data_IF_270334138875
#
_entry.id   IF_270334138875
#
_cell.length_a   1.000
_cell.length_b   1.000
_cell.length_c   1.000
_cell.angle_alpha   90.00
_cell.angle_beta   90.00
_cell.angle_gamma   90.00
#
_symmetry.space_group_name_H-M   'P 1'
#
loop_
_entity.id
_entity.type
_entity.pdbx_description
1 polymer ?
#
# COMPACT_ATOMS: atom_id res chain seq x y z
N UNK A 1 4.15 -3.19 4.54
CA UNK A 1 2.68 -3.49 4.60
C UNK A 1 3.01 -4.70 3.84
N UNK A 2 2.16 -6.04 3.90
CA UNK A 2 2.06 -7.07 2.93
C UNK A 2 0.86 -7.42 2.29
N UNK A 3 0.40 -6.85 1.21
CA UNK A 3 -0.87 -7.56 0.21
C UNK A 3 -0.73 -8.36 -0.46
N UNK A 4 -1.09 -9.80 0.25
CA UNK A 4 -0.91 -11.37 -0.11
C UNK A 4 -2.10 -11.42 -1.11
N UNK A 5 -1.61 -12.41 -2.36
CA UNK A 5 -2.97 -12.58 -3.36
C UNK A 5 -2.89 -14.33 -2.90
N UNK A 6 -4.27 -14.43 -3.17
CA UNK A 6 -4.31 -15.54 -3.58
C UNK A 6 -5.94 -15.97 -4.54
N UNK A 7 -5.59 -16.33 -5.78
CA UNK A 7 -6.69 -17.09 -6.60
C UNK A 7 -5.94 -18.09 -7.71
N UNK A 8 -6.42 -19.38 -8.03
CA UNK A 8 -8.07 -19.66 -8.47
C UNK A 8 -7.75 -21.21 -7.60
N UNK A 9 -9.11 -21.93 -7.84
CA UNK A 9 -9.94 -22.72 -8.50
C UNK A 9 -11.82 -22.97 -8.16
N UNK A 10 -12.15 -22.65 -9.63
CA UNK A 10 -13.24 -23.78 -9.87
C UNK A 10 -14.19 -23.75 -8.82
N UNK A 11 -15.29 -22.48 -8.87
CA UNK A 11 -17.02 -23.32 -8.93
C UNK A 11 -17.86 -22.10 -9.33
N UNK A 12 -19.08 -21.77 -10.17
CA UNK A 12 -19.65 -20.66 -10.08
C UNK A 12 -20.41 -19.83 -9.07
N UNK A 13 -19.69 -19.78 -7.68
CA UNK A 13 -19.85 -19.25 -6.41
C UNK A 13 -18.42 -17.77 -6.93
N UNK A 14 -18.83 -16.70 -7.99
CA UNK A 14 -18.15 -15.82 -8.29
C UNK A 14 -17.07 -15.88 -7.01
N UNK A 15 -16.03 -16.24 -7.13
CA UNK A 15 -14.65 -15.80 -6.31
C UNK A 15 -14.18 -14.45 -6.16
N UNK A 16 -14.56 -13.87 -5.30
CA UNK A 16 -14.50 -12.38 -5.15
C UNK A 16 -13.29 -12.26 -4.78
N UNK A 17 -12.26 -11.87 -5.00
CA UNK A 17 -10.95 -11.99 -4.81
C UNK A 17 -10.80 -10.34 -4.08
N UNK A 18 -9.97 -10.11 -3.07
CA UNK A 18 -9.99 -9.54 -1.75
C UNK A 18 -7.99 -8.93 -1.47
N UNK A 19 -8.28 -8.21 -1.01
CA UNK A 19 -6.61 -7.82 -0.56
C UNK A 19 -6.63 -7.83 0.87
N UNK A 20 -5.41 -8.94 1.25
CA UNK A 20 -5.38 -9.32 2.82
C UNK A 20 -4.20 -7.96 3.73
N UNK A 21 -4.62 -7.12 4.37
CA UNK A 21 -3.73 -6.30 5.23
C UNK A 21 -3.32 -7.00 6.32
N UNK A 22 -2.01 -7.53 6.34
CA UNK A 22 -1.45 -8.00 7.94
C UNK A 22 -0.59 -7.38 8.61
N UNK A 23 -1.28 -7.03 9.75
CA UNK A 23 -0.37 -7.26 10.69
C UNK A 23 0.50 -7.67 11.84
N UNK A 24 1.62 -7.64 12.09
CA UNK A 24 2.21 -8.71 12.98
C UNK A 24 1.69 -8.31 14.02
N UNK A 25 1.74 -9.31 15.46
CA UNK A 25 1.16 -8.76 16.58
C UNK A 25 2.23 -7.76 17.50
N UNK A 26 3.10 -7.40 16.90
CA UNK A 26 3.93 -5.86 17.36
C UNK A 26 3.29 -5.07 16.74
N UNK A 27 2.95 -4.93 15.51
CA UNK A 27 2.05 -4.00 15.12
C UNK A 27 0.74 -3.22 15.55
N UNK A 28 0.75 -3.75 16.92
CA UNK A 28 -0.94 -3.91 16.44
C UNK A 28 -1.62 -2.62 17.06
N UNK A 29 -0.99 -1.37 18.18
CA UNK A 29 -1.48 -0.03 17.53
C UNK A 29 -2.00 0.29 16.05
N UNK A 30 -1.05 0.44 14.87
CA UNK A 30 -1.15 0.39 13.80
C UNK A 30 -2.18 0.07 12.96
N UNK A 31 -2.59 -1.23 13.46
CA UNK A 31 -3.83 -2.04 13.03
C UNK A 31 -5.05 -1.90 14.13
N UNK A 32 -5.15 -1.01 14.61
CA UNK A 32 -5.97 -0.21 15.75
C UNK A 32 -6.66 0.90 15.16
N UNK A 33 -5.76 2.03 14.61
CA UNK A 33 -6.02 3.06 14.04
C UNK A 33 -6.99 2.91 12.45
N UNK A 34 -6.06 1.60 11.89
CA UNK A 34 -6.71 1.28 10.67
C UNK A 34 -7.96 0.80 10.85
N UNK A 35 -8.54 -0.32 11.57
CA UNK A 35 -9.56 -0.67 11.54
C UNK A 35 -10.46 0.48 12.28
N UNK A 36 -10.14 1.46 12.83
CA UNK A 36 -10.94 2.83 13.86
C UNK A 36 -11.57 3.80 12.68
N UNK A 37 -10.55 4.26 11.70
CA UNK A 37 -10.83 5.41 10.09
C UNK A 37 -11.40 4.10 9.36
N UNK A 38 -10.81 3.01 8.80
CA UNK A 38 -12.19 1.90 8.16
C UNK A 38 -13.32 2.20 8.56
N UNK A 39 -13.69 1.89 9.84
CA UNK A 39 -14.76 1.44 10.53
C UNK A 39 -15.79 2.85 11.04
N UNK A 40 -15.08 3.80 11.01
CA UNK A 40 -16.12 5.20 11.44
C UNK A 40 -15.87 6.22 9.94
N UNK A 41 -14.99 6.53 9.10
CA UNK A 41 -14.98 7.13 8.21
C UNK A 41 -15.83 6.59 7.00
N UNK A 42 -16.50 7.05 6.16
CA UNK A 42 -17.24 6.88 5.18
C UNK A 42 -16.98 8.30 4.03
N UNK A 43 -16.32 7.69 3.04
CA UNK A 43 -16.00 8.52 1.89
C UNK A 43 -15.49 7.83 1.27
N UNK A 44 -15.64 8.88 -0.15
CA UNK A 44 -15.01 7.77 -1.84
C UNK A 44 -13.45 7.32 -1.47
N UNK A 45 -12.81 7.77 -1.11
CA UNK A 45 -10.90 6.92 -0.79
C UNK A 45 -11.18 6.61 0.09
N UNK A 46 -12.19 6.09 0.81
CA UNK A 46 -11.78 4.71 2.19
C UNK A 46 -12.24 3.48 1.54
N UNK A 47 -11.51 2.35 1.28
CA UNK A 47 -11.24 1.45 1.15
C UNK A 47 -12.74 0.57 1.64
N UNK A 48 -13.06 -0.27 0.85
CA UNK A 48 -14.06 -1.05 2.01
C UNK A 48 -13.75 -2.39 2.47
N UNK A 49 -13.54 -2.07 3.97
CA UNK A 49 -13.30 -3.10 5.18
C UNK A 49 -14.57 -4.29 4.75
N UNK A 50 -13.91 -5.33 3.99
CA UNK A 50 -15.02 -6.69 4.02
C UNK A 50 -15.04 -7.43 5.26
N UNK A 51 -13.93 -7.97 5.72
CA UNK A 51 -13.68 -8.64 7.50
C UNK A 51 -12.36 -8.27 8.15
N UNK A 52 -12.30 -8.45 9.27
CA UNK A 52 -11.55 -8.39 10.22
C UNK A 52 -11.17 -9.75 11.20
N UNK A 53 -10.17 -10.31 10.79
CA UNK A 53 -9.63 -11.71 11.20
C UNK A 53 -8.42 -11.46 12.31
N UNK A 54 -8.59 -12.29 12.82
CA UNK A 54 -7.06 -12.00 14.36
C UNK A 54 -6.51 -13.35 14.17
N UNK A 55 -5.25 -13.86 13.93
CA UNK A 55 -4.31 -14.92 13.57
C UNK A 55 -3.60 -15.33 14.67
N UNK A 56 -3.43 -16.05 15.59
CA UNK A 56 -3.50 -16.33 16.51
C UNK A 56 -1.80 -16.44 16.98
N UNK A 57 -0.61 -16.08 15.81
CA UNK A 57 0.43 -15.80 16.51
C UNK A 57 0.95 -14.75 15.10
N UNK A 58 0.01 -14.00 14.26
CA UNK A 58 0.55 -13.51 13.25
C UNK A 58 -0.14 -12.05 13.62
N UNK A 59 -1.06 -12.03 14.44
CA UNK A 59 -1.40 -10.47 14.84
C UNK A 59 -3.40 -10.66 14.15
N UNK A 60 -3.38 -9.23 13.58
CA UNK A 60 -4.14 -9.04 12.85
C UNK A 60 -4.34 -8.67 11.30
N UNK A 61 -5.40 -9.57 10.84
CA UNK A 61 -5.51 -9.51 9.34
C UNK A 61 -7.21 -8.49 8.79
N UNK A 62 -6.60 -7.46 7.63
CA UNK A 62 -7.84 -6.93 7.61
C UNK A 62 -7.78 -6.95 5.91
N UNK A 63 -9.20 -7.74 5.57
CA UNK A 63 -10.18 -8.09 4.56
C UNK A 63 -10.42 -6.93 3.98
N UNK A 64 -9.62 -6.34 2.66
CA UNK A 64 -10.10 -5.22 2.07
C UNK A 64 -10.79 -5.15 0.64
N UNK A 65 -11.50 -4.85 0.12
CA UNK A 65 -11.75 -4.64 -1.44
C UNK A 65 -10.34 -4.54 -2.14
N UNK A 66 -10.35 -5.14 -3.22
CA UNK A 66 -9.10 -5.65 -4.17
C UNK A 66 -9.41 -4.24 -5.16
N UNK A 67 -7.81 -3.33 -5.01
CA UNK A 67 -7.75 -2.42 -5.59
C UNK A 67 -7.35 -3.17 -6.75
N UNK A 68 -7.64 -3.05 -8.25
CA UNK A 68 -6.62 -3.29 -9.78
C UNK A 68 -5.36 -2.38 -10.52
N UNK A 69 -5.98 -0.92 -10.21
CA UNK A 69 -5.27 -0.03 -10.69
C UNK A 69 -4.37 0.36 -10.53
N UNK A 70 -3.22 0.78 -11.24
CA UNK A 70 -1.89 1.73 -10.37
C UNK A 70 -2.29 2.90 -9.43
N UNK A 71 -1.02 2.95 -8.92
CA UNK A 71 -0.47 4.00 -7.51
C UNK A 71 -1.28 5.41 -8.39
N UNK A 72 -1.41 6.05 -7.72
CA UNK A 72 -1.74 8.01 -7.85
C UNK A 72 -0.25 8.07 -8.37
N UNK A 73 0.63 7.94 -7.98
CA UNK A 73 2.38 8.26 -8.42
C UNK A 73 2.58 7.49 -9.55
N UNK A 74 2.02 6.18 -9.73
CA UNK A 74 2.88 5.37 -10.51
C UNK A 74 1.32 6.04 -12.04
N UNK A 75 0.54 6.19 -11.71
CA UNK A 75 -0.21 7.16 -13.11
C UNK A 75 -0.04 8.14 -13.36
N UNK A 76 0.57 9.43 -12.26
CA UNK A 76 1.24 10.94 -12.60
C UNK A 76 2.36 10.62 -13.37
N UNK A 77 3.64 9.79 -13.26
CA UNK A 77 4.83 9.19 -13.78
C UNK A 77 4.57 8.69 -14.88
N UNK A 78 3.69 8.12 -15.45
CA UNK A 78 3.26 7.06 -16.29
C UNK A 78 3.56 8.18 -18.02
N UNK A 79 3.60 7.62 -19.13
CA UNK A 79 4.14 8.51 -20.34
C UNK A 79 2.95 9.12 -20.51
N UNK A 80 1.81 9.08 -20.45
CA UNK A 80 0.58 9.95 -20.61
C UNK A 80 0.65 10.95 -19.67
N UNK A 81 0.38 12.18 -20.05
CA UNK A 81 0.22 13.55 -19.22
C UNK A 81 -1.35 13.47 -18.83
N UNK A 82 -1.49 13.17 -17.42
CA UNK A 82 -3.05 13.74 -16.78
C UNK A 82 -3.58 15.04 -17.39
N UNK A 83 -5.25 14.81 -17.80
CA UNK A 83 -5.48 16.36 -18.05
C UNK A 83 -5.76 17.08 -16.68
N UNK A 84 -6.28 18.08 -16.79
CA UNK A 84 -6.06 18.66 -15.42
C UNK A 84 -7.87 18.75 -14.83
N UNK A 85 -8.64 18.23 -15.33
CA UNK A 85 -9.76 17.82 -15.70
C UNK A 85 -9.95 16.31 -14.46
N UNK A 86 -8.67 15.72 -14.78
CA UNK A 86 -8.70 14.45 -14.16
C UNK A 86 -8.06 14.63 -12.88
N UNK A 87 -7.19 15.41 -12.70
CA UNK A 87 -6.65 16.10 -11.09
C UNK A 87 -7.83 16.51 -10.27
N UNK A 88 -8.50 17.65 -11.14
CA UNK A 88 -9.99 17.97 -10.32
C UNK A 88 -10.20 16.98 -9.85
N UNK A 89 -10.50 15.85 -10.31
CA UNK A 89 -11.43 14.50 -9.70
C UNK A 89 -10.93 14.10 -8.39
N UNK A 90 -9.39 14.04 -8.97
CA UNK A 90 -8.66 13.03 -7.71
C UNK A 90 -8.44 14.05 -6.87
N UNK A 91 -7.79 15.40 -6.76
CA UNK A 91 -7.92 16.20 -5.39
C UNK A 91 -8.72 16.46 -4.23
N UNK A 92 -10.05 16.65 -5.52
CA UNK A 92 -11.33 17.11 -5.18
C UNK A 92 -12.18 15.72 -4.56
N UNK A 93 -12.04 14.52 -4.76
CA UNK A 93 -11.76 13.45 -4.38
C UNK A 93 -11.38 12.98 -2.96
N UNK A 94 -9.84 13.44 -2.86
CA UNK A 94 -9.02 13.25 -1.48
C UNK A 94 -9.52 14.59 -0.36
N UNK A 95 -9.66 15.82 -0.93
CA UNK A 95 -10.29 17.16 -0.16
C UNK A 95 -11.23 16.08 0.43
N UNK A 96 -12.20 15.68 -0.28
CA UNK A 96 -13.95 15.37 0.18
C UNK A 96 -13.44 14.23 1.26
N UNK A 97 -12.64 13.20 1.47
CA UNK A 97 -12.23 12.47 2.17
C UNK A 97 -11.73 13.29 3.76
N UNK A 98 -10.99 13.55 3.47
CA UNK A 98 -10.17 14.63 4.07
C UNK A 98 -11.16 15.42 4.97
N UNK A 99 -11.92 16.18 4.43
CA UNK A 99 -13.18 16.82 5.72
C UNK A 99 -14.26 15.76 6.26
N UNK A 100 -14.39 14.40 5.36
CA UNK A 100 -15.43 13.21 5.59
C UNK A 100 -14.81 12.91 7.35
N UNK A 101 -13.42 12.61 6.99
CA UNK A 101 -12.29 12.04 8.43
C UNK A 101 -12.32 13.24 9.50
N UNK A 102 -12.43 14.37 9.13
CA UNK A 102 -12.74 15.32 10.27
C UNK A 102 -13.96 15.52 10.82
N UNK A 103 -15.08 15.09 10.31
CA UNK A 103 -15.89 15.16 10.71
C UNK A 103 -16.08 14.06 11.72
N UNK A 104 -15.94 12.80 11.30
CA UNK A 104 -15.75 11.86 12.08
C UNK A 104 -14.64 11.75 13.40
N UNK A 105 -14.05 13.27 13.31
CA UNK A 105 -13.14 13.10 14.51
C UNK A 105 -11.57 12.50 14.10
N UNK A 106 -11.43 12.28 12.92
CA UNK A 106 -9.81 11.77 12.43
C UNK A 106 -8.96 13.28 11.53
N UNK A 107 -8.34 13.44 12.00
CA UNK A 107 -6.90 13.82 10.64
C UNK A 107 -6.21 12.36 9.78
N UNK A 108 -6.20 12.54 8.83
CA UNK A 108 -5.70 11.15 7.91
C UNK A 108 -4.36 11.53 8.35
N UNK A 109 -3.58 12.70 8.17
CA UNK A 109 -2.24 12.49 8.50
C UNK A 109 -1.68 12.99 6.99
N UNK A 110 -0.31 12.77 7.00
CA UNK A 110 0.54 13.45 5.57
C UNK A 110 0.07 12.04 4.90
N UNK A 111 -0.32 13.11 3.37
CA UNK A 111 -0.74 12.28 2.13
C UNK A 111 0.02 12.50 0.99
N UNK A 112 0.29 11.06 1.14
CA UNK A 112 1.33 11.05 -0.33
C UNK A 112 0.16 10.37 -1.30
N UNK A 113 1.11 10.24 -2.52
CA UNK A 113 0.33 9.93 -3.92
C UNK A 113 1.40 8.21 -4.09
N UNK A 114 2.10 7.83 -4.09
CA UNK A 114 1.95 6.33 -3.48
C UNK A 114 1.37 5.40 -2.59
N UNK A 115 0.25 6.62 -1.18
CA UNK A 115 -0.48 5.72 -0.61
C UNK A 115 -1.69 5.56 -1.20
N UNK A 116 -2.20 6.47 -2.39
CA UNK A 116 -3.27 6.52 -3.42
C UNK A 116 -3.21 5.46 -4.34
N UNK A 117 -4.51 4.51 -4.61
CA UNK A 117 -4.42 3.33 -5.51
C UNK A 117 -5.79 3.56 -6.47
N UNK A 118 -5.93 3.72 -7.60
CA UNK A 118 -6.81 3.37 -8.52
C UNK A 118 -7.67 1.81 -8.35
N UNK A 119 -9.13 1.86 -8.03
CA UNK A 119 -9.52 0.70 -8.69
C UNK A 119 -10.01 0.77 -10.14
N UNK A 120 -10.67 -0.23 -10.39
CA UNK A 120 -10.65 -0.31 -11.88
C UNK A 120 -11.62 0.62 -12.66
N UNK A 121 -12.21 1.68 -12.05
CA UNK A 121 -13.53 2.52 -13.02
C UNK A 121 -12.53 3.74 -12.27
N UNK A 122 -11.40 3.70 -12.00
CA UNK A 122 -10.43 4.92 -11.95
C UNK A 122 -11.00 5.98 -10.56
N UNK A 123 -11.40 5.17 -9.62
CA UNK A 123 -12.11 5.66 -8.18
C UNK A 123 -10.72 5.74 -7.40
N UNK A 124 -9.95 6.69 -6.98
CA UNK A 124 -8.91 6.85 -6.02
C UNK A 124 -9.30 6.08 -4.46
N UNK A 125 -8.61 5.66 -4.01
CA UNK A 125 -8.41 4.86 -2.66
C UNK A 125 -7.55 5.14 -1.80
N UNK A 126 -7.08 5.35 -0.78
CA UNK A 126 -6.48 5.35 0.13
C UNK A 126 -5.75 3.86 0.88
N UNK A 127 -4.48 3.39 0.93
CA UNK A 127 -4.38 2.29 1.31
C UNK A 127 -3.47 1.96 2.50
N UNK A 128 -3.09 3.21 3.01
CA UNK A 128 -2.40 3.31 4.65
C UNK A 128 -3.29 4.35 5.42
N UNK A 129 -3.48 4.41 6.51
CA UNK A 129 -3.71 5.09 7.34
C UNK A 129 -2.98 5.22 8.35
N UNK A 130 -1.43 4.85 8.87
CA UNK A 130 -0.43 5.17 9.08
C UNK A 130 -0.31 6.34 9.67
N UNK A 131 -0.41 7.05 9.28
CA UNK A 131 -0.60 9.02 9.83
C UNK A 131 -1.79 9.51 10.22
N UNK A 132 -2.64 8.76 10.30
CA UNK A 132 -3.87 9.01 10.94
C UNK A 132 -4.19 9.58 12.17
N UNK A 133 -4.53 10.18 12.74
CA UNK A 133 -4.67 10.54 14.43
C UNK A 133 -6.21 11.02 14.92
N UNK A 134 -7.09 10.63 16.04
CA UNK A 134 -7.82 10.94 16.85
C UNK A 134 -8.05 11.95 17.68
N UNK A 135 -8.94 13.18 16.67
CA UNK A 135 -9.21 14.37 17.17
C UNK A 135 -8.98 14.29 18.50
N UNK A 136 -8.79 15.22 19.26
CA UNK A 136 -9.12 15.11 20.41
C UNK A 136 -10.51 15.50 21.09
N UNK A 137 -11.39 15.04 21.75
CA UNK A 137 -12.79 15.78 21.98
C UNK A 137 -12.11 17.17 22.59
N UNK A 138 -12.76 18.56 22.75
CA UNK A 138 -12.45 19.35 23.02
C UNK A 138 -13.11 19.30 24.89
N UNK A 139 -12.01 18.93 26.35
CA UNK A 139 -12.53 18.94 27.68
C UNK A 139 -12.54 20.09 28.06
N UNK A 140 -11.54 20.98 27.57
CA UNK A 140 -11.75 22.05 27.74
C UNK A 140 -11.39 23.56 27.15
N UNK A 141 -12.52 24.76 27.09
CA UNK A 141 -12.64 25.51 26.40
C UNK A 141 -11.50 26.31 25.90
N UNK A 142 -10.49 27.01 26.29
CA UNK A 142 -9.18 27.60 25.83
C UNK A 142 -8.16 26.88 25.10
N UNK A 143 -8.04 26.25 26.16
CA UNK A 143 -6.62 25.41 25.32
C UNK A 143 -6.89 24.59 24.32
N UNK A 144 -7.95 24.01 24.09
CA UNK A 144 -8.44 23.32 22.87
C UNK A 144 -9.27 24.18 21.84
N UNK A 145 -8.87 25.04 21.94
CA UNK A 145 -9.41 26.37 20.55
C UNK A 145 -8.20 26.67 19.87
N UNK A 146 -6.72 26.31 20.53
CA UNK A 146 -5.44 26.44 20.49
C UNK A 146 -4.90 25.12 19.35
N UNK A 147 -5.39 24.56 20.66
CA UNK A 147 -4.57 23.11 19.92
C UNK A 147 -5.79 22.86 18.45
N UNK A 148 -6.92 22.77 18.37
CA UNK A 148 -8.04 22.92 17.15
C UNK A 148 -7.05 23.54 16.09
N UNK A 149 -6.78 24.88 16.19
CA UNK A 149 -6.29 25.72 15.14
C UNK A 149 -5.19 25.28 14.62
N UNK A 150 -4.02 24.91 15.78
CA UNK A 150 -2.67 23.88 14.98
C UNK A 150 -3.10 22.90 14.07
N UNK A 151 -4.01 22.09 14.83
CA UNK A 151 -4.33 20.83 13.72
C UNK A 151 -5.12 20.98 12.52
N UNK A 152 -6.00 22.25 12.37
CA UNK A 152 -6.29 22.61 11.21
C UNK A 152 -5.11 23.28 10.11
N UNK A 153 -4.50 23.71 10.90
CA UNK A 153 -3.32 24.14 10.04
C UNK A 153 -1.86 23.10 9.55
N UNK A 154 -1.70 22.35 10.57
CA UNK A 154 -1.11 21.40 9.58
C UNK A 154 -2.25 20.10 8.80
N UNK A 155 -3.19 20.25 9.06
CA UNK A 155 -4.18 19.42 8.17
C UNK A 155 -4.01 19.90 6.70
N UNK A 156 -3.91 21.39 6.93
CA UNK A 156 -4.02 22.34 5.40
C UNK A 156 -2.26 22.20 5.28
N UNK A 157 -1.58 22.37 5.43
CA UNK A 157 0.10 22.36 4.68
C UNK A 157 -0.04 21.12 4.61
N UNK A 158 -0.14 19.76 5.43
CA UNK A 158 -0.16 18.27 4.70
C UNK A 158 -1.43 18.24 3.12
N UNK A 159 -1.77 18.86 3.03
CA UNK A 159 -3.00 18.87 2.12
C UNK A 159 -2.23 19.94 0.55
N UNK A 160 -1.31 21.22 1.21
CA UNK A 160 -0.84 21.97 0.34
C UNK A 160 0.15 21.15 -0.27
N UNK A 161 1.19 20.31 0.87
CA UNK A 161 2.50 19.35 -0.11
C UNK A 161 1.83 18.37 -0.79
N UNK A 162 1.03 17.75 -0.79
CA UNK A 162 -0.09 16.92 -1.34
C UNK A 162 -0.11 17.32 -2.86
N UNK A 163 -1.13 18.23 -2.80
CA UNK A 163 -1.13 19.02 -4.10
C UNK A 163 -0.14 19.57 -4.56
N UNK A 164 0.99 20.14 -3.91
CA UNK A 164 2.35 20.76 -4.64
C UNK A 164 2.86 19.78 -5.58
N UNK A 165 3.00 18.00 -4.45
CA UNK A 165 3.50 16.57 -5.36
C UNK A 165 2.53 16.37 -6.62
N UNK A 166 1.66 16.71 -6.51
CA UNK A 166 0.38 15.54 -7.38
C UNK A 166 0.71 16.57 -8.66
N UNK A 167 0.75 18.23 -8.47
CA UNK A 167 1.12 19.19 -9.65
C UNK A 167 2.56 18.99 -10.18
N UNK A 168 3.60 18.93 -8.86
CA UNK A 168 4.92 18.42 -9.81
C UNK A 168 4.71 17.14 -10.47
N UNK A 169 4.37 16.11 -9.92
CA UNK A 169 4.25 14.55 -10.79
C UNK A 169 3.40 14.47 -11.99
N UNK A 170 2.80 15.41 -11.71
CA UNK A 170 1.72 15.76 -13.33
C UNK A 170 2.15 16.57 -13.85
N UNK A 171 3.30 17.15 -14.14
CA UNK A 171 3.92 18.58 -14.76
C UNK A 171 3.31 19.14 -15.29
N UNK A 172 2.11 19.79 -14.10
CA UNK A 172 1.53 20.49 -14.13
C UNK A 172 1.75 22.24 -13.68
N UNK A 173 1.58 23.31 -14.19
CA UNK A 173 1.89 24.10 -13.20
C UNK A 173 0.98 24.91 -12.13
N UNK A 174 1.11 25.26 -10.77
CA UNK A 174 0.05 25.32 -10.10
C UNK A 174 -0.62 26.49 -10.35
N UNK A 175 -2.00 26.54 -10.49
CA UNK A 175 -3.32 27.66 -10.83
C UNK A 175 -3.19 28.55 -9.46
N UNK A 176 -2.51 28.52 -8.83
CA UNK A 176 -2.68 29.87 -7.18
C UNK A 176 -2.52 28.74 -6.16
N UNK A 177 -3.10 27.75 -6.43
CA UNK A 177 -3.76 26.67 -5.10
C UNK A 177 -2.73 26.83 -3.76
N UNK A 178 -1.10 26.53 -4.26
CA UNK A 178 -0.22 26.75 -2.94
C UNK A 178 0.34 28.06 -2.89
N UNK A 179 0.25 29.51 -3.21
CA UNK A 179 -0.34 30.55 -2.68
C UNK A 179 -1.07 30.84 -1.78
N UNK A 180 -2.72 30.48 -2.74
CA UNK A 180 -3.84 30.45 -1.34
C UNK A 180 -3.31 30.07 -0.31
N UNK A 181 -3.32 28.94 0.01
CA UNK A 181 -2.99 28.10 0.73
C UNK A 181 -1.98 28.91 1.72
N UNK A 182 -0.93 28.85 1.68
CA UNK A 182 0.26 29.69 2.20
C UNK A 182 -0.82 31.14 2.93
N UNK A 183 -1.42 31.53 2.44
CA UNK A 183 -1.84 33.00 2.84
C UNK A 183 -3.08 32.12 3.78
N UNK A 184 -4.13 30.88 3.98
CA UNK A 184 -5.12 30.82 4.45
C UNK A 184 -4.37 30.20 5.94
N UNK A 185 -2.95 29.91 6.12
CA UNK A 185 -2.10 29.14 7.09
C UNK A 185 -2.21 30.25 8.22
N UNK A 186 -1.59 31.81 7.56
CA UNK A 186 -1.12 32.78 8.11
C UNK A 186 -2.87 33.51 9.12
N UNK A 187 -3.81 33.11 8.35
CA UNK A 187 -5.08 33.82 8.92
C UNK A 187 -5.47 33.11 10.62
N UNK A 188 -5.46 34.44 11.02
CA UNK A 188 -5.87 33.84 12.74
C UNK A 188 -7.40 34.77 13.01
N UNK A 189 -7.92 34.26 13.94
CA UNK A 189 -8.40 32.65 13.93
C UNK A 189 -8.52 31.34 12.68
N UNK A 190 -8.05 30.57 12.29
CA UNK A 190 -8.22 29.77 11.51
C UNK A 190 -9.19 28.93 11.37
N UNK A 191 -10.55 29.00 10.76
CA UNK A 191 -11.31 28.39 10.63
C UNK A 191 -11.10 27.10 9.49
N UNK A 192 -12.32 26.39 8.86
CA UNK A 192 -12.26 25.43 8.00
C UNK A 192 -12.15 25.93 6.69
N UNK A 193 -11.09 25.66 6.02
CA UNK A 193 -11.13 26.24 4.82
C UNK A 193 -11.46 25.27 3.19
N UNK A 194 -11.54 23.43 3.72
CA UNK A 194 -11.60 22.58 2.84
C UNK A 194 -12.92 22.83 1.72
N UNK A 195 -13.84 23.34 2.28
CA UNK A 195 -14.74 24.23 1.48
C UNK A 195 -14.19 24.98 0.46
N UNK A 196 -13.42 25.82 0.38
CA UNK A 196 -13.15 26.76 -0.10
C UNK A 196 -12.03 26.32 -0.93
N UNK A 197 -11.28 25.89 -0.37
CA UNK A 197 -10.36 24.92 -1.19
C UNK A 197 -10.52 23.77 -2.19
N UNK A 198 -11.92 23.29 -1.76
CA UNK A 198 -12.58 22.36 -2.96
C UNK A 198 -13.56 23.65 -4.34
N UNK A 199 -14.10 24.32 -3.68
CA UNK A 199 -14.41 25.10 -5.14
C UNK A 199 -13.36 25.33 -5.67
N UNK A 200 -12.36 26.03 -5.51
CA UNK A 200 -11.29 26.69 -6.17
C UNK A 200 -10.36 25.54 -6.97
N UNK A 201 -10.50 24.05 -6.66
CA UNK A 201 -9.92 23.12 -7.24
C UNK A 201 -10.93 22.46 -8.44
N UNK A 202 -12.74 22.81 -8.18
CA UNK A 202 -13.53 22.45 -8.69
C UNK A 202 -13.30 24.03 -10.25
N UNK A 203 -13.43 25.17 -9.73
CA UNK A 203 -12.84 25.75 -11.13
C UNK A 203 -12.23 25.90 -11.71
N UNK A 204 -10.56 25.54 -10.91
CA UNK A 204 -10.09 25.19 -11.93
C UNK A 204 -10.04 24.57 -13.78
N UNK A 205 -10.47 23.29 -13.54
CA UNK A 205 -10.89 22.77 -15.01
C UNK A 205 -12.12 22.02 -14.37
N UNK A 206 -13.46 21.92 -15.92
CA UNK A 206 -14.45 21.00 -15.55
C UNK A 206 -13.71 19.24 -15.20
N UNK A 207 -14.56 18.82 -13.90
CA UNK A 207 -14.09 17.25 -13.49
C UNK A 207 -14.47 16.64 -14.81
N UNK A 208 -13.15 15.82 -14.62
CA UNK A 208 -13.03 14.24 -15.84
C UNK A 208 -13.06 13.15 -15.25
N UNK A 209 -13.61 12.31 -15.62
CA UNK A 209 -13.26 10.76 -15.47
C UNK A 209 -11.95 10.06 -15.30
N UNK A 210 -11.20 9.78 -14.11
CA UNK A 210 -9.57 9.27 -14.54
C UNK A 210 -9.62 8.18 -15.61
N UNK A 211 -8.76 8.15 -16.28
CA UNK A 211 -8.42 7.58 -17.39
C UNK A 211 -7.44 6.72 -17.36
N UNK A 212 -7.64 5.44 -16.60
CA UNK A 212 -6.50 4.17 -16.60
C UNK A 212 -6.09 4.08 -17.72
N UNK A 213 -4.82 4.38 -18.47
CA UNK A 213 -4.48 3.36 -19.75
C UNK A 213 -4.75 2.52 -19.42
N UNK A 214 -5.27 1.43 -20.30
CA UNK A 214 -5.15 -0.23 -20.62
C UNK A 214 -3.80 -0.52 -20.17
N UNK A 215 -3.47 -0.52 -18.55
CA UNK A 215 -1.90 -1.24 -18.38
C UNK A 215 -2.28 -2.95 -18.88
N UNK A 216 -1.55 -2.99 -20.24
CA UNK A 216 -1.02 -4.34 -20.98
C UNK A 216 -0.98 -5.13 -19.55
N UNK A 217 -2.04 -6.13 -19.85
CA UNK A 217 -1.62 -6.91 -18.66
C UNK A 217 -1.27 -7.94 -19.30
N UNK A 218 -0.10 -7.61 -19.28
CA UNK A 218 1.79 -8.58 -19.64
C UNK A 218 2.40 -9.04 -18.26
N UNK A 219 1.60 -9.63 -17.25
CA UNK A 219 1.54 -9.91 -16.38
C UNK A 219 2.71 -11.14 -16.05
N UNK A 220 3.70 -10.73 -15.61
CA UNK A 220 4.87 -11.46 -15.35
C UNK A 220 4.09 -13.08 -15.17
N UNK A 221 4.02 -14.15 -16.11
CA UNK A 221 3.21 -15.24 -15.88
C UNK A 221 4.33 -15.88 -14.33
N UNK A 222 4.84 -15.75 -13.49
CA UNK A 222 5.48 -16.53 -11.95
C UNK A 222 4.40 -15.79 -11.11
N UNK A 223 3.07 -16.21 -11.04
CA UNK A 223 2.55 -16.63 -9.72
C UNK A 223 3.23 -16.98 -8.81
N UNK A 224 4.03 -16.76 -7.58
CA UNK A 224 4.67 -17.53 -6.54
C UNK A 224 4.19 -18.74 -6.20
N UNK A 225 4.61 -19.67 -6.31
CA UNK A 225 3.58 -21.41 -6.12
C UNK A 225 3.30 -21.04 -4.75
N UNK A 226 2.41 -21.76 -5.11
CA UNK A 226 1.29 -22.10 -3.53
C UNK A 226 2.60 -22.44 -2.64
N UNK A 227 2.37 -21.52 -1.44
CA UNK A 227 2.74 -21.79 -0.30
C UNK A 227 1.94 -22.99 0.20
N UNK A 228 2.30 -24.37 -0.49
CA UNK A 228 1.67 -25.34 0.43
C UNK A 228 1.88 -25.78 2.09
N UNK A 229 0.54 -25.89 2.74
CA UNK A 229 0.83 -26.81 4.32
C UNK A 229 1.94 -27.11 4.33
N UNK A 230 3.36 -27.20 5.43
CA UNK A 230 4.23 -27.96 5.39
C UNK A 230 3.42 -28.84 6.67
N UNK A 231 3.27 -29.90 6.12
CA UNK A 231 2.98 -31.11 6.99
C UNK A 231 4.43 -31.14 7.73
N UNK A 232 4.36 -30.90 8.72
CA UNK A 232 4.89 -31.79 10.25
C UNK A 232 4.62 -33.19 9.97
N UNK A 233 5.24 -33.82 9.45
CA UNK A 233 5.27 -35.16 9.69
C UNK A 233 5.99 -35.56 11.51
N UNK A 234 4.67 -34.92 11.86
CA UNK A 234 5.11 -35.52 13.14
C UNK A 234 5.06 -37.09 13.72
N UNK A 235 6.27 -37.28 14.58
CA UNK A 235 6.67 -38.07 14.80
C UNK A 235 5.47 -38.98 15.64
N UNK A 236 5.38 -40.34 15.53
CA UNK A 236 4.15 -41.35 16.50
C UNK A 236 4.67 -41.10 18.02
N UNK A 237 4.33 -40.30 18.92
CA UNK A 237 3.69 -40.59 20.17
C UNK A 237 3.10 -41.16 20.15
N UNK A 238 2.61 -42.58 20.71
CA UNK A 238 1.90 -43.43 21.24
C UNK A 238 1.47 -43.12 22.92
N UNK A 239 0.10 -42.80 22.66
CA UNK A 239 -0.25 -42.46 24.36
C UNK A 239 -1.53 -43.54 24.18
N UNK A 240 -1.38 -44.34 24.79
CA UNK A 240 -2.72 -44.25 25.78
C UNK A 240 -4.11 -44.37 25.50
N UNK A 241 -5.07 -45.00 25.03
CA UNK A 241 -5.99 -45.68 25.42
C UNK A 241 -6.30 -45.57 27.01
N UNK A 242 -7.47 -44.86 26.73
CA UNK A 242 -8.75 -44.45 28.26
C UNK A 242 -9.85 -43.78 27.54
N UNK A 243 -10.58 -45.31 27.67
CA UNK A 243 -12.25 -45.12 27.22
C UNK A 243 -13.11 -43.91 28.16
N UNK A 244 -14.01 -43.33 28.34
CA UNK A 244 -15.30 -43.29 29.20
C UNK A 244 -15.89 -41.72 28.57
N UNK A 245 -17.06 -41.88 28.08
CA UNK A 245 -18.24 -41.33 28.86
C UNK A 245 -18.42 -39.69 28.48
N UNK A 246 -19.28 -39.30 27.29
CA UNK A 246 -20.37 -38.15 27.29
C UNK A 246 -20.64 -37.10 27.93
N UNK A 247 -21.70 -36.35 27.05
CA UNK A 247 -21.99 -34.93 27.42
C UNK A 247 -21.13 -33.67 27.73
N UNK A 248 -21.94 -32.52 27.44
CA UNK A 248 -22.06 -31.10 28.09
C UNK A 248 -20.88 -30.41 27.12
N UNK A 249 -21.10 -30.08 25.81
CA UNK A 249 -20.74 -28.79 25.10
C UNK A 249 -20.40 -27.41 26.35
N UNK A 250 -19.56 -27.06 26.34
CA UNK A 250 -19.00 -25.53 26.53
C UNK A 250 -18.08 -25.72 27.37
N UNK A 251 -17.09 -25.10 27.17
CA UNK A 251 -16.55 -23.82 27.43
C UNK A 251 -15.51 -23.32 26.48
N UNK A 252 -15.69 -22.07 25.66
CA UNK A 252 -14.86 -21.67 24.52
C UNK A 252 -14.76 -20.23 25.13
N UNK A 253 -15.51 -19.71 26.21
CA UNK A 253 -15.66 -18.32 26.94
C UNK A 253 -14.46 -18.04 28.40
N UNK A 254 -13.62 -19.20 28.33
CA UNK A 254 -13.23 -19.10 29.96
C UNK A 254 -11.36 -18.56 29.81
N UNK A 255 -10.76 -18.71 28.43
CA UNK A 255 -9.62 -18.26 28.35
C UNK A 255 -9.25 -16.49 27.78
N UNK A 256 -10.10 -15.93 27.84
CA UNK A 256 -9.96 -14.75 27.32
C UNK A 256 -9.75 -13.51 28.32
N UNK A 257 -9.71 -13.77 30.03
CA UNK A 257 -9.47 -13.19 31.36
C UNK A 257 -7.93 -13.01 31.49
N UNK A 258 -7.09 -14.00 31.17
CA UNK A 258 -5.84 -14.18 31.54
C UNK A 258 -4.41 -13.48 31.20
N UNK A 259 -4.89 -12.44 30.11
CA UNK A 259 -3.72 -12.11 29.13
C UNK A 259 -3.74 -10.16 28.74
N UNK A 260 -4.86 -9.34 29.66
CA UNK A 260 -4.60 -8.21 29.42
C UNK A 260 -4.89 -7.52 30.53
N UNK A 261 -3.05 -7.55 31.29
CA UNK A 261 -2.97 -6.70 32.30
C UNK A 261 -1.43 -5.73 32.22
N UNK A 262 -1.91 -5.18 30.60
CA UNK A 262 -0.90 -3.93 30.88
C UNK A 262 -0.86 -3.03 29.84
N UNK A 263 -2.04 -2.81 29.33
CA UNK A 263 -2.23 -1.58 28.56
C UNK A 263 -3.51 -1.06 29.13
N UNK A 264 -4.21 0.65 29.00
CA UNK A 264 -5.34 1.44 29.17
C UNK A 264 -6.46 0.63 28.33
N UNK A 265 -7.26 -0.28 28.83
CA UNK A 265 -8.04 -0.48 27.95
C UNK A 265 -9.50 -0.29 27.64
N UNK A 266 -9.50 0.80 28.17
CA UNK A 266 -10.93 2.07 28.64
C UNK A 266 -11.42 2.38 26.82
N UNK A 267 -10.52 2.70 25.51
CA UNK A 267 -11.21 3.55 25.27
C UNK A 267 -10.94 2.87 23.57
N UNK A 268 -10.16 1.72 23.27
CA UNK A 268 -10.32 1.21 22.07
C UNK A 268 -11.24 0.60 22.30
N UNK A 269 -11.92 -0.53 23.51
CA UNK A 269 -12.47 -1.72 23.19
C UNK A 269 -14.20 -1.20 23.25
N UNK A 270 -14.41 0.16 22.97
CA UNK A 270 -15.15 0.51 22.12
C UNK A 270 -15.95 0.61 21.16
N UNK A 271 -14.64 1.10 20.44
CA UNK A 271 -14.83 0.99 18.99
C UNK A 271 -14.60 -0.07 18.22
N UNK A 272 -13.67 -1.12 18.76
CA UNK A 272 -13.66 -2.86 18.17
C UNK A 272 -15.17 -3.49 18.32
N UNK A 273 -15.23 -2.96 19.97
CA UNK A 273 -16.78 -3.63 20.36
C UNK A 273 -18.18 -3.42 19.88
N UNK A 274 -17.88 -2.19 19.46
CA UNK A 274 -19.39 -1.53 18.50
C UNK A 274 -19.52 -2.04 17.27
N UNK A 275 -18.30 -2.11 16.20
CA UNK A 275 -17.98 -2.59 15.44
C UNK A 275 -18.39 -4.46 14.70
N UNK A 276 -17.79 -5.02 15.77
CA UNK A 276 -18.17 -6.34 15.94
C UNK A 276 -19.29 -6.98 16.40
N UNK A 277 -20.45 -6.13 17.49
CA UNK A 277 -21.55 -5.97 17.70
C UNK A 277 -22.54 -5.43 16.42
N UNK A 278 -22.56 -4.78 15.53
CA UNK A 278 -23.19 -4.52 14.72
C UNK A 278 -23.39 -5.35 13.07
N UNK A 279 -22.29 -5.54 12.57
CA UNK A 279 -21.83 -7.54 11.98
C UNK A 279 -22.27 -8.54 12.43
N UNK A 280 -22.57 -8.62 13.84
CA UNK A 280 -23.05 -10.38 13.91
C UNK A 280 -24.39 -10.31 13.82
N UNK A 281 -24.98 -9.30 13.91
CA UNK A 281 -26.49 -9.40 13.87
C UNK A 281 -27.61 -9.54 12.91
N UNK A 282 -26.57 -9.67 11.18
CA UNK A 282 -27.81 -9.78 9.92
C UNK A 282 -27.41 -11.43 9.71
N UNK A 283 -26.62 -11.91 10.04
CA UNK A 283 -26.29 -13.27 9.75
C UNK A 283 -27.10 -14.76 10.46
N UNK A 284 -27.49 -14.46 11.85
CA UNK A 284 -28.57 -15.00 11.82
C UNK A 284 -30.05 -15.17 11.14
N UNK A 285 -30.77 -13.94 10.84
CA UNK A 285 -31.36 -14.48 10.36
C UNK A 285 -31.88 -14.65 8.84
N UNK A 286 -30.46 -14.46 7.86
CA UNK A 286 -30.80 -14.66 6.61
C UNK A 286 -30.55 -16.55 6.02
N UNK A 287 -30.49 -17.18 7.71
CA UNK A 287 -30.36 -19.06 7.44
C UNK A 287 -31.55 -19.01 7.73
N UNK A 288 -32.63 -19.05 7.90
CA UNK A 288 -33.82 -19.59 7.81
C UNK A 288 -35.08 -19.11 6.44
N UNK A 289 -34.92 -17.92 5.81
CA UNK A 289 -35.43 -17.66 4.51
C UNK A 289 -35.15 -18.60 3.13
N UNK A 290 -33.69 -19.17 3.37
CA UNK A 290 -33.42 -19.41 2.27
C UNK A 290 -33.97 -21.32 2.06
N UNK A 291 -34.22 -22.03 2.99
CA UNK A 291 -34.58 -23.19 2.46
C UNK A 291 -36.16 -23.23 1.81
N UNK A 292 -36.62 -22.13 1.88
CA UNK A 292 -38.11 -22.15 1.09
C UNK A 292 -38.33 -21.94 -0.11
N UNK A 293 -37.17 -21.42 -0.80
CA UNK A 293 -36.88 -21.20 -2.25
C UNK A 293 -36.15 -21.93 -3.63
N UNK A 294 -35.93 -23.20 -3.31
CA UNK A 294 -35.05 -24.72 -4.27
C UNK A 294 -35.81 -25.37 -4.86
N UNK A 295 -37.55 -24.63 -5.29
CA UNK A 295 -38.46 -25.77 -5.68
C UNK A 295 -39.08 -25.07 -7.08
N UNK A 296 -38.79 -23.98 -7.55
CA UNK A 296 -39.56 -24.20 -8.71
C UNK A 296 -38.22 -23.12 -9.91
N UNK A 297 -37.73 -23.44 -10.51
CA UNK A 297 -37.46 -23.10 -11.74
C UNK A 297 -36.77 -24.53 -12.68
N UNK A 298 -36.91 -25.27 -12.83
CA UNK A 298 -36.41 -26.65 -13.78
C UNK A 298 -37.30 -26.94 -15.10
N UNK A 299 -37.65 -25.66 -15.87
CA UNK A 299 -37.77 -26.08 -17.61
C UNK A 299 -37.60 -24.80 -18.45
N UNK A 300 -36.51 -25.01 -19.53
CA UNK A 300 -37.00 -25.11 -20.82
C UNK A 300 -35.41 -24.74 -21.60
N UNK A 301 -34.57 -26.15 -22.42
CA UNK A 301 -34.24 -26.22 -22.93
C UNK A 301 -34.50 -26.32 -24.55
N UNK A 302 -34.34 -25.41 -25.03
CA UNK A 302 -34.26 -26.17 -27.17
C UNK A 302 -32.86 -26.26 -27.38
N UNK A 303 -32.46 -27.35 -28.22
CA UNK A 303 -31.11 -28.19 -28.96
C UNK A 303 -31.48 -27.21 -30.02
N UNK A 304 -29.69 -27.46 -30.41
CA UNK A 304 -28.82 -27.25 -31.43
C UNK A 304 -29.49 -26.88 -32.97
N UNK A 305 -28.45 -26.27 -33.44
CA UNK A 305 -28.35 -26.37 -35.04
C UNK A 305 -26.53 -26.38 -35.67
N UNK A 306 -26.82 -27.40 -36.02
CA UNK A 306 -25.07 -27.39 -36.77
C UNK A 306 -25.08 -26.32 -37.99
N UNK A 307 -24.13 -26.05 -38.23
CA UNK A 307 -23.66 -25.01 -39.16
C UNK A 307 -22.12 -25.08 -39.70
N UNK A 308 -21.60 -26.03 -40.99
CA UNK A 308 -20.64 -25.82 -41.08
C UNK A 308 -19.63 -25.12 -41.71
N UNK A 309 -18.66 -24.81 -42.06
CA UNK A 309 -17.31 -23.63 -42.19
C UNK A 309 -17.78 -22.85 -43.91
N UNK A 310 -16.59 -21.83 -44.33
CA UNK A 310 -15.94 -22.34 -45.34
C UNK A 310 -14.93 -21.48 -44.87
N UNK A 311 -13.26 -21.61 -44.60
CA UNK A 311 -11.99 -20.78 -45.15
C UNK A 311 -12.37 -20.31 -46.39
N UNK A 312 -11.49 -19.06 -46.51
CA UNK A 312 -10.61 -18.56 -47.75
C UNK A 312 -8.92 -18.75 -47.42
N UNK A 313 -8.17 -19.25 -47.90
CA UNK A 313 -6.78 -18.73 -48.06
C UNK A 313 -6.40 -18.06 -49.50
N UNK A 314 -6.03 -16.96 -48.50
CA UNK A 314 -4.64 -16.18 -49.68
C UNK A 314 -3.65 -15.38 -48.80
N UNK A 315 -2.35 -15.68 -49.14
CA UNK A 315 -1.63 -15.41 -50.23
C UNK A 315 -0.29 -14.13 -49.40
N UNK A 316 0.56 -14.46 -49.33
CA UNK A 316 1.98 -14.09 -50.08
C UNK A 316 1.97 -12.56 -49.65
N UNK A 317 2.97 -11.92 -48.77
CA UNK A 317 4.20 -11.16 -48.95
C UNK A 317 5.24 -11.01 -48.21
N UNK A 318 6.22 -11.33 -48.49
CA UNK A 318 8.06 -11.62 -48.15
C UNK A 318 8.27 -9.84 -48.02
N UNK A 319 8.84 -9.18 -47.08
CA UNK A 319 9.38 -8.27 -46.98
C UNK A 319 10.77 -8.16 -46.23
N UNK A 320 11.73 -8.16 -46.44
CA UNK A 320 13.18 -8.40 -46.02
C UNK A 320 13.26 -6.95 -45.72
N UNK A 321 13.48 -6.41 -44.72
CA UNK A 321 13.95 -5.28 -44.43
C UNK A 321 15.04 -5.15 -43.15
N UNK A 322 16.67 -4.57 -43.75
CA UNK A 322 17.39 -4.77 -43.22
C UNK A 322 18.11 -4.46 -41.73
N UNK A 323 19.02 -5.13 -41.57
CA UNK A 323 19.39 -4.78 -39.98
C UNK A 323 20.46 -3.59 -40.26
N UNK A 324 20.38 -2.43 -38.92
CA UNK A 324 21.02 -1.37 -38.56
C UNK A 324 22.46 -1.63 -37.78
N UNK A 325 23.56 -1.83 -38.53
CA UNK A 325 25.05 -1.83 -37.67
C UNK A 325 25.27 -0.98 -36.51
N UNK A 326 25.17 -1.31 -35.62
CA UNK A 326 25.56 -0.97 -34.20
C UNK A 326 26.86 -0.24 -34.26
N UNK A 327 27.45 1.29 -34.01
CA UNK A 327 28.84 1.27 -34.44
C UNK A 327 29.30 1.38 -33.13
N UNK A 328 30.82 0.75 -33.23
CA UNK A 328 32.00 0.46 -32.49
C UNK A 328 31.95 1.81 -31.11
N UNK A 329 31.53 1.00 -29.89
CA UNK A 329 32.00 2.23 -29.09
C UNK A 329 33.07 1.47 -28.41
N UNK A 330 33.63 2.72 -28.41
CA UNK A 330 35.60 2.59 -27.39
C UNK A 330 34.96 1.72 -25.97
N UNK A 331 35.62 0.86 -25.85
CA UNK A 331 35.27 0.15 -24.28
C UNK A 331 36.04 1.18 -23.31
N UNK A 332 35.00 1.78 -22.85
CA UNK A 332 35.49 2.67 -21.64
C UNK A 332 35.18 1.53 -20.26
N UNK A 333 36.36 1.41 -19.73
CA UNK A 333 36.70 0.52 -18.74
C UNK A 333 35.41 0.70 -17.65
N UNK A 334 34.26 -0.26 -17.62
CA UNK A 334 33.08 -0.10 -16.88
C UNK A 334 33.27 -1.08 -15.46
N UNK A 335 33.51 0.06 -14.38
CA UNK A 335 34.08 -0.54 -12.79
C UNK A 335 33.35 -1.97 -12.70
N UNK A 336 34.58 -2.53 -13.05
CA UNK A 336 34.21 -4.12 -12.09
C UNK A 336 33.25 -4.16 -11.08
N UNK A 337 31.84 -4.94 -10.95
CA UNK A 337 31.09 -4.74 -9.78
C UNK A 337 31.93 -5.89 -8.80
N UNK A 338 31.43 -5.25 -7.78
CA UNK A 338 32.17 -5.78 -6.39
C UNK A 338 31.60 -7.25 -6.57
N UNK A 339 32.46 -8.41 -6.28
CA UNK A 339 32.00 -9.82 -6.29
C UNK A 339 30.85 -9.92 -5.27
N UNK A 340 30.81 -9.18 -3.84
CA UNK A 340 29.84 -9.15 -3.20
C UNK A 340 28.57 -9.03 -3.37
N UNK A 341 28.34 -7.94 -4.03
CA UNK A 341 27.11 -7.80 -4.64
C UNK A 341 26.45 -9.26 -5.53
N UNK A 342 27.66 -9.15 -6.52
CA UNK A 342 26.83 -10.88 -6.83
C UNK A 342 26.53 -12.41 -5.89
N UNK A 343 26.96 -12.09 -5.13
CA UNK A 343 27.57 -13.19 -4.55
C UNK A 343 25.87 -13.26 -3.97
N UNK A 344 25.58 -14.44 -3.39
CA UNK A 344 24.86 -15.50 -2.33
C UNK A 344 24.30 -14.40 -0.82
N UNK A 345 25.45 -13.61 -0.55
CA UNK A 345 24.97 -13.15 1.08
C UNK A 345 24.69 -11.78 0.92
N UNK A 346 23.60 -11.40 1.68
CA UNK A 346 23.11 -10.46 1.24
C UNK A 346 23.43 -9.59 2.87
N UNK A 347 24.44 -9.81 3.70
CA UNK A 347 24.73 -8.73 4.05
C UNK A 347 26.04 -8.36 3.82
N UNK A 348 26.77 -9.23 3.52
CA UNK A 348 27.89 -8.85 2.35
C UNK A 348 27.64 -7.52 0.83
N UNK A 349 26.74 -8.16 0.42
CA UNK A 349 25.95 -7.05 -0.40
C UNK A 349 25.17 -6.10 0.15
N UNK A 350 24.77 -6.04 1.31
CA UNK A 350 24.51 -4.54 1.39
C UNK A 350 25.56 -3.77 2.14
N UNK A 351 26.80 -4.28 2.56
CA UNK A 351 27.84 -3.54 3.09
C UNK A 351 28.38 -3.10 1.76
N UNK A 352 28.34 -3.58 0.59
CA UNK A 352 29.00 -3.28 -0.47
C UNK A 352 28.16 -2.44 -0.75
N UNK A 353 26.88 -2.32 -1.17
CA UNK A 353 26.26 -1.17 -1.88
C UNK A 353 25.98 0.14 -1.35
N UNK A 354 26.41 -0.10 -0.29
CA UNK A 354 26.21 1.52 1.01
C UNK A 354 27.33 1.53 0.68
N UNK A 355 28.24 1.03 0.40
CA UNK A 355 30.05 2.00 -0.02
C UNK A 355 29.95 2.28 -1.35
N UNK A 356 28.85 1.63 -2.44
CA UNK A 356 28.99 1.95 -3.75
C UNK A 356 28.20 3.31 -3.38
N UNK A 357 27.05 3.28 -3.09
CA UNK A 357 26.01 4.01 -2.62
C UNK A 357 26.75 5.67 -2.25
N UNK A 358 27.36 5.88 -1.20
CA UNK A 358 27.70 6.75 -0.61
C UNK A 358 29.37 7.54 -1.98
N UNK A 359 29.66 6.58 -2.58
CA UNK A 359 30.74 7.04 -3.45
C UNK A 359 30.02 7.53 -4.90
N UNK A 360 28.91 6.89 -5.17
CA UNK A 360 28.11 7.68 -5.96
C UNK A 360 27.77 8.57 -6.16
N UNK A 361 26.91 9.17 -5.26
CA UNK A 361 26.52 10.32 -4.24
C UNK A 361 27.50 11.57 -3.73
N UNK A 362 28.57 11.13 -3.75
CA UNK A 362 29.87 12.00 -3.34
C UNK A 362 30.17 11.96 -4.97
N UNK A 363 30.31 11.52 -6.24
CA UNK A 363 30.79 12.10 -7.18
C UNK A 363 29.22 12.65 -7.99
N UNK A 364 28.52 12.54 -7.77
CA UNK A 364 27.22 13.28 -8.14
C UNK A 364 26.49 12.35 -9.89
N UNK A 365 26.86 11.06 -9.47
CA UNK A 365 26.77 10.49 -10.92
C UNK A 365 25.76 9.27 -10.90
N UNK A 366 24.54 10.20 -11.15
CA UNK A 366 23.33 9.15 -11.34
C UNK A 366 23.12 7.60 -12.36
N UNK A 367 24.04 7.85 -13.28
CA UNK A 367 24.54 6.23 -13.85
C UNK A 367 25.21 5.32 -13.06
N UNK A 368 25.79 5.79 -11.66
CA UNK A 368 26.73 4.92 -11.02
C UNK A 368 25.50 4.65 -10.02
N UNK A 369 24.51 5.64 -9.39
CA UNK A 369 23.10 4.99 -9.10
C UNK A 369 22.25 3.85 -9.38
N UNK A 370 22.12 3.93 -10.46
CA UNK A 370 21.46 3.11 -11.55
C UNK A 370 21.89 1.49 -11.37
N UNK A 371 23.46 1.78 -10.85
CA UNK A 371 23.83 0.36 -10.99
C UNK A 371 23.81 -0.58 -9.54
N UNK A 372 23.23 0.63 -8.31
CA UNK A 372 23.34 0.29 -7.14
C UNK A 372 22.09 -0.26 -6.10
N UNK A 373 21.17 0.82 -7.26
CA UNK A 373 19.39 0.87 -6.25
C UNK A 373 18.77 0.15 -7.68
N UNK A 374 17.71 -0.07 -7.20
CA UNK A 374 16.49 -0.76 -8.04
C UNK A 374 15.64 0.33 -8.62
N UNK A 375 15.91 0.19 -10.13
CA UNK A 375 15.09 1.35 -10.49
C UNK A 375 13.76 1.41 -10.50
N UNK A 376 13.12 2.15 -9.93
CA UNK A 376 11.25 2.74 -9.49
C UNK A 376 11.32 2.44 -8.08
N UNK A 377 12.40 2.65 -7.35
CA UNK A 377 12.71 1.96 -5.63
C UNK A 377 12.55 3.25 -5.05
N UNK A 378 12.09 3.47 -3.59
CA UNK A 378 12.07 4.87 -2.98
C UNK A 378 13.09 5.35 -3.03
N UNK A 379 14.17 4.24 -2.96
CA UNK A 379 15.07 5.14 -2.32
C UNK A 379 16.23 5.55 -3.88
N UNK A 380 16.01 4.97 -4.69
CA UNK A 380 16.13 5.74 -5.87
C UNK A 380 15.77 6.53 -6.71
N UNK A 381 14.18 7.00 -6.75
CA UNK A 381 13.60 8.02 -6.49
C UNK A 381 14.39 9.23 -5.10
N UNK A 382 14.37 8.85 -3.83
CA UNK A 382 15.24 10.28 -3.26
C UNK A 382 16.44 10.10 -3.91
N UNK A 383 17.18 9.43 -3.81
CA UNK A 383 18.25 9.68 -4.50
C UNK A 383 19.00 10.35 -5.98
N UNK A 384 18.15 10.25 -6.53
CA UNK A 384 17.99 11.04 -7.83
C UNK A 384 17.62 12.24 -7.58
N UNK A 385 16.19 12.72 -6.90
CA UNK A 385 16.23 14.12 -6.36
C UNK A 385 17.05 14.60 -5.77
N UNK A 386 17.97 14.20 -4.37
CA UNK A 386 18.82 14.80 -4.41
C UNK A 386 19.82 15.29 -5.21
N UNK A 387 20.37 14.65 -6.44
CA UNK A 387 21.44 15.17 -6.96
C UNK A 387 20.48 16.01 -7.92
N UNK A 388 19.70 16.03 -8.14
CA UNK A 388 18.71 16.66 -9.23
C UNK A 388 18.78 18.04 -8.40
N UNK A 389 18.22 18.24 -7.02
CA UNK A 389 18.18 19.60 -6.41
C UNK A 389 19.85 20.37 -5.33
N UNK A 390 20.67 19.08 -5.47
CA UNK A 390 22.12 19.40 -5.03
C UNK A 390 22.10 19.27 -3.47
N UNK A 391 21.16 18.52 -2.73
CA UNK A 391 20.85 18.16 -1.83
C UNK A 391 21.55 17.00 -1.36
N UNK A 392 21.79 16.89 -0.09
CA UNK A 392 22.39 15.93 0.69
C UNK A 392 22.03 14.57 1.47
N UNK A 393 21.47 13.70 0.58
CA UNK A 393 20.39 12.66 1.24
C UNK A 393 20.77 11.90 2.23
N UNK A 394 19.87 10.93 3.28
CA UNK A 394 20.12 11.11 4.21
C UNK A 394 21.16 10.14 4.45
N UNK A 395 22.43 10.48 5.62
CA UNK A 395 23.47 9.77 5.55
C UNK A 395 22.91 8.51 6.55
N UNK A 396 23.60 7.13 5.53
CA UNK A 396 23.23 5.83 5.99
C UNK A 396 24.38 5.45 6.95
N UNK A 397 24.58 5.02 7.98
CA UNK A 397 25.28 4.30 9.21
C UNK A 397 26.46 3.63 7.65
N UNK A 398 27.46 3.65 8.78
CA UNK A 398 28.72 2.57 7.94
C UNK A 398 28.43 1.40 7.82
N UNK A 399 28.66 0.31 7.19
CA UNK A 399 28.44 -1.22 6.51
C UNK A 399 28.57 -1.89 7.90
N UNK A 400 29.48 -1.47 8.54
CA UNK A 400 29.99 -2.32 9.91
C UNK A 400 28.65 -2.48 11.07
N UNK A 401 28.50 -3.90 11.42
CA UNK A 401 27.31 -4.57 12.23
C UNK A 401 25.77 -4.36 11.76
N UNK A 402 25.83 -4.63 10.20
CA UNK A 402 24.61 -5.38 9.54
C UNK A 402 24.24 -6.47 10.11
N UNK A 403 23.47 -6.42 10.45
CA UNK A 403 22.61 -7.93 10.92
C UNK A 403 20.99 -8.26 9.79
N UNK A 404 21.41 -9.55 9.69
CA UNK A 404 20.48 -10.30 8.44
C UNK A 404 19.32 -10.28 9.22
N UNK A 405 18.05 -9.55 9.12
CA UNK A 405 16.45 -9.40 10.35
C UNK A 405 15.51 -10.62 9.19
N UNK A 406 15.76 -10.91 8.06
CA UNK A 406 14.76 -11.93 7.21
C UNK A 406 15.19 -12.04 5.41
N UNK A 407 15.11 -12.85 5.20
CA UNK A 407 15.03 -13.56 3.73
C UNK A 407 14.32 -14.18 3.37
N UNK A 408 13.20 -14.06 1.85
CA UNK A 408 12.31 -14.38 1.51
C UNK A 408 12.97 -14.45 0.37
N UNK A 409 13.19 -15.57 -0.67
CA UNK A 409 13.34 -16.02 -2.01
C UNK A 409 14.87 -14.87 -1.91
N UNK A 410 14.70 -14.04 -3.09
CA UNK A 410 15.14 -12.98 -3.85
C UNK A 410 15.33 -11.86 -3.03
N UNK A 411 14.40 -11.66 -1.63
CA UNK A 411 14.25 -10.48 -0.67
C UNK A 411 15.19 -10.41 0.32
N UNK A 412 15.75 -9.58 1.01
CA UNK A 412 16.84 -9.67 2.29
C UNK A 412 16.04 -8.14 3.06
N UNK A 413 16.23 -8.58 3.96
CA UNK A 413 16.29 -7.16 4.90
C UNK A 413 17.38 -7.31 6.16
N UNK A 414 18.18 -5.88 6.09
CA UNK A 414 19.09 -6.12 7.15
C UNK A 414 18.55 -4.81 8.02
N UNK A 415 19.27 -5.06 9.40
CA UNK A 415 19.41 -3.80 10.16
C UNK A 415 20.57 -3.16 10.17
N UNK A 416 20.72 -1.97 9.82
CA UNK A 416 21.73 -0.64 10.53
C UNK A 416 22.06 -1.21 12.16
N UNK A 417 23.01 -0.37 11.88
CA UNK A 417 23.27 -0.34 13.74
C UNK A 417 23.46 1.10 13.45
N UNK A 418 22.51 1.61 15.03
CA UNK A 418 22.77 2.75 15.34
C UNK A 418 23.81 4.02 14.99
N UNK A 419 24.49 4.95 14.31
CA UNK A 419 25.31 5.89 13.68
C UNK A 419 25.69 6.71 15.00
N UNK A 420 25.25 6.86 15.96
CA UNK A 420 24.92 7.22 17.36
C UNK A 420 23.90 7.19 18.05
N UNK A 421 24.24 6.72 19.79
CA UNK A 421 22.64 5.97 19.88
C UNK A 421 21.99 6.77 20.73
N UNK A 422 21.50 8.03 19.99
CA UNK A 422 20.25 8.87 19.39
C UNK A 422 19.24 8.80 18.35
N UNK A 423 20.04 7.54 17.54
CA UNK A 423 18.86 7.65 15.90
C UNK A 423 18.62 6.27 16.43
N UNK A 424 17.11 6.01 15.78
CA UNK A 424 16.54 4.63 15.56
C UNK A 424 17.05 3.78 14.59
N UNK A 425 17.74 2.63 15.20
CA UNK A 425 17.39 1.79 13.99
C UNK A 425 17.21 1.62 12.89
N UNK A 426 17.79 2.20 11.46
CA UNK A 426 17.35 1.76 10.26
C UNK A 426 17.31 0.32 9.51
N UNK A 427 15.85 -0.10 8.98
CA UNK A 427 15.80 -1.40 8.04
C UNK A 427 16.15 -0.96 6.98
N UNK A 428 17.16 -1.60 6.18
CA UNK A 428 17.36 -1.70 4.31
C UNK A 428 16.77 -3.10 4.24
N UNK A 429 16.26 -2.57 2.94
CA UNK A 429 15.11 -3.70 2.02
C UNK A 429 16.27 -3.88 0.77
N UNK A 430 16.76 -4.85 0.29
CA UNK A 430 17.59 -5.57 -0.74
C UNK A 430 16.46 -6.53 -1.62
N UNK A 431 17.35 -6.21 -3.38
CA UNK A 431 16.34 -7.34 -4.03
C UNK A 431 17.63 -7.66 -4.97
N UNK A 432 17.79 -9.04 -5.11
CA UNK A 432 18.45 -9.53 -5.95
C UNK A 432 17.97 -10.21 -7.51
N UNK A 433 18.43 -9.90 -8.55
CA UNK A 433 18.12 -9.79 -9.54
C UNK A 433 19.76 -10.54 -10.68
N UNK A 434 19.10 -10.31 -12.12
CA UNK A 434 20.51 -11.10 -12.68
C UNK A 434 21.50 -10.07 -12.92
N UNK A 435 21.50 -9.20 -12.31
CA UNK A 435 22.40 -8.13 -12.22
C UNK A 435 23.39 -8.42 -11.01
N UNK A 436 22.48 -9.04 -9.65
CA UNK A 436 23.02 -9.20 -8.10
C UNK A 436 21.99 -8.15 -7.45
N UNK A 437 22.69 -7.81 -6.49
CA UNK A 437 21.91 -7.59 -5.25
C UNK A 437 21.25 -5.83 -5.64
N UNK A 438 20.56 -5.21 -5.02
CA UNK A 438 20.37 -4.32 -4.92
C UNK A 438 19.41 -3.42 -3.93
N UNK A 439 19.72 -1.90 -3.78
CA UNK A 439 19.13 -1.10 -2.59
C UNK A 439 17.46 -1.22 -3.31
N UNK A 440 16.93 -1.52 -2.28
CA UNK A 440 15.07 -0.92 -3.02
C UNK A 440 14.59 0.06 -2.06
N UNK A 441 14.90 -0.15 -0.58
CA UNK A 441 14.22 0.52 0.11
C UNK A 441 15.07 1.16 1.63
N UNK A 442 14.65 1.98 2.80
CA UNK A 442 15.37 2.23 3.90
C UNK A 442 13.93 2.56 4.93
N UNK A 443 13.83 1.78 5.52
CA UNK A 443 12.98 2.19 6.65
C UNK A 443 13.55 2.50 8.10
N UNK A 444 13.08 4.10 8.41
CA UNK A 444 13.56 4.57 9.48
C UNK A 444 12.49 3.90 10.86
N UNK A 445 13.46 3.64 12.26
CA UNK A 445 12.66 2.82 12.71
C UNK A 445 12.28 4.13 14.29
#
# INVERSE_FOLDING_TARGET
MHLGHAGDAADDTADRTVALKVFPAAGAETSGTDIAVLGTVTAVCIPRLLDVATLRDVGVCLVLERLEGPTLSGWLTAERRPHPGELVTVVGAVIGTVAAARAAGWTLGELVASSIRFDRVGRPVFTSFSGAQQLSRPDAADASARTAGDELRLELHQLGDFIADVLALARHADPGFLAWLRQQEATRPLTDRLPELEARVFDWAPARPVILGAVSAEAPSGVPLRLAPRNQDGTTIAHGETDDGDAASKPILRLLRGHVGSLHPARLRAGVGAFVGRHRRPTILAGVLVIGAAGAMLTLVPPAAAGDAPQPSADRAVSSSAAPTPPTTTDAAVPKSDPAIAADDPVAAASALLTARALCLRLEDADCLAAVDQAGSPIDEADRHALAVGDVPPSLPPADGIILTGRTGDAAMVSLPEATGETTPASLLLMKGEAGWRLREVFEG
#
